data_IF_658043223323
#
_entry.id   IF_658043223323
#
_cell.length_a   1.000
_cell.length_b   1.000
_cell.length_c   1.000
_cell.angle_alpha   90.00
_cell.angle_beta   90.00
_cell.angle_gamma   90.00
#
_symmetry.space_group_name_H-M   'P 1'
#
loop_
_entity.id
_entity.type
_entity.pdbx_description
1 polymer ?
#
# COMPACT_ATOMS: atom_id res chain seq x y z
N UNK A 1 15.00 23.72 14.05
CA UNK A 1 15.70 24.04 12.61
C UNK A 1 16.58 23.19 12.06
N UNK A 2 17.09 21.97 13.07
CA UNK A 2 17.80 20.87 12.41
C UNK A 2 16.63 20.05 11.91
N UNK A 3 15.10 19.83 12.61
CA UNK A 3 14.51 18.75 11.76
C UNK A 3 13.66 19.37 10.43
N UNK A 4 13.61 20.79 11.17
CA UNK A 4 12.45 21.52 9.57
C UNK A 4 13.87 21.39 8.05
N UNK A 5 14.91 21.65 8.23
CA UNK A 5 16.34 20.98 7.89
C UNK A 5 15.98 19.64 6.59
N UNK A 6 16.12 18.60 7.95
CA UNK A 6 15.89 17.23 7.18
C UNK A 6 14.46 17.11 7.14
N UNK A 7 13.29 17.34 7.18
CA UNK A 7 12.04 17.30 6.60
C UNK A 7 11.74 17.90 5.23
N UNK A 8 12.28 18.84 5.00
CA UNK A 8 12.48 19.73 3.43
C UNK A 8 13.47 19.24 3.03
N UNK A 9 14.58 18.42 3.02
CA UNK A 9 15.36 17.74 2.21
C UNK A 9 15.04 15.91 1.81
N UNK A 10 13.95 15.67 2.53
CA UNK A 10 13.12 14.53 2.46
C UNK A 10 12.51 14.48 1.20
N UNK A 11 11.40 15.45 1.69
CA UNK A 11 10.47 16.16 0.73
C UNK A 11 10.94 16.53 -0.67
N UNK A 12 12.22 17.12 -0.94
CA UNK A 12 12.63 17.71 -2.20
C UNK A 12 13.40 15.96 -2.77
N UNK A 13 13.47 15.25 -2.41
CA UNK A 13 13.78 13.88 -2.75
C UNK A 13 12.95 13.35 -3.24
N UNK A 14 11.44 13.19 -2.44
CA UNK A 14 10.28 12.62 -3.10
C UNK A 14 9.60 13.24 -3.89
N UNK A 15 10.03 14.69 -4.25
CA UNK A 15 9.44 15.79 -5.69
C UNK A 15 10.67 15.71 -6.54
N UNK A 16 11.44 15.04 -6.55
CA UNK A 16 12.74 14.83 -7.40
C UNK A 16 13.81 16.34 -7.50
N UNK A 17 13.72 17.01 -6.62
CA UNK A 17 14.36 18.37 -6.61
C UNK A 17 15.53 17.92 -6.27
N UNK A 18 16.47 19.28 -6.70
CA UNK A 18 18.09 19.15 -6.01
C UNK A 18 17.45 19.02 -4.74
N UNK A 19 18.92 18.45 -4.08
CA UNK A 19 18.97 18.39 -2.76
C UNK A 19 18.98 19.69 -1.77
N UNK A 20 19.54 20.38 -2.32
CA UNK A 20 19.69 22.12 -1.89
C UNK A 20 18.80 22.83 -1.68
N UNK A 21 17.68 22.61 -2.61
CA UNK A 21 16.64 23.32 -2.41
C UNK A 21 15.67 23.16 -0.92
N UNK A 22 15.62 24.22 -0.34
CA UNK A 22 15.21 24.78 0.93
C UNK A 22 13.54 24.58 0.62
N UNK A 23 12.35 23.83 0.94
CA UNK A 23 10.99 23.83 0.73
C UNK A 23 11.10 24.91 1.69
N UNK A 24 10.27 25.68 2.33
CA UNK A 24 9.57 26.52 3.17
C UNK A 24 7.65 26.38 2.91
N UNK A 25 7.07 26.26 3.95
CA UNK A 25 5.72 26.26 4.42
C UNK A 25 5.30 27.30 3.93
N UNK A 26 3.93 27.62 2.44
CA UNK A 26 3.25 28.94 2.21
C UNK A 26 2.75 29.57 3.44
N UNK A 27 2.14 28.95 3.99
CA UNK A 27 0.79 29.21 5.29
C UNK A 27 2.19 29.29 6.86
N UNK A 28 1.45 30.37 7.37
CA UNK A 28 2.36 30.81 8.53
C UNK A 28 2.05 29.60 9.74
N UNK A 29 0.22 29.12 9.39
CA UNK A 29 -0.67 28.44 10.43
C UNK A 29 -0.71 26.96 9.73
N UNK A 30 -0.93 25.47 10.27
CA UNK A 30 -1.45 24.44 9.62
C UNK A 30 -3.16 24.55 9.37
N UNK A 31 -3.37 24.44 8.09
CA UNK A 31 -4.78 24.61 8.08
C UNK A 31 -5.75 22.80 8.32
N UNK A 32 -6.04 22.92 8.85
CA UNK A 32 -7.01 21.60 8.83
C UNK A 32 -7.92 21.25 7.29
N UNK A 33 -7.10 20.00 6.54
CA UNK A 33 -7.41 19.43 5.46
C UNK A 33 -8.79 18.57 5.62
N UNK A 34 -10.03 18.70 5.17
CA UNK A 34 -11.70 18.20 5.26
C UNK A 34 -11.51 17.31 3.57
N UNK A 35 -10.71 16.31 3.93
CA UNK A 35 -10.97 15.27 2.63
C UNK A 35 -12.37 14.56 2.70
N UNK A 36 -12.43 13.70 4.08
CA UNK A 36 -13.44 12.87 4.77
C UNK A 36 -14.06 13.25 5.79
N UNK A 37 -15.38 13.26 6.22
CA UNK A 37 -16.13 14.16 7.05
C UNK A 37 -16.47 12.18 8.28
N UNK A 38 -16.41 13.31 9.59
CA UNK A 38 -16.04 12.23 10.76
C UNK A 38 -17.66 11.64 10.55
N UNK A 39 -18.67 12.00 10.00
CA UNK A 39 -19.86 11.32 9.84
C UNK A 39 -19.72 10.02 8.24
N UNK A 40 -19.15 10.12 7.60
CA UNK A 40 -18.62 9.07 6.53
C UNK A 40 -18.88 8.10 6.89
N UNK A 41 -19.62 7.18 6.23
CA UNK A 41 -19.93 5.74 6.30
C UNK A 41 -18.98 4.57 6.44
N UNK A 42 -18.55 3.94 6.98
CA UNK A 42 -17.09 3.29 6.77
C UNK A 42 -17.37 1.94 6.41
N UNK A 43 -18.57 1.72 5.82
CA UNK A 43 -18.78 0.65 5.11
C UNK A 43 -18.56 0.85 3.84
N UNK A 44 -19.18 2.17 3.60
CA UNK A 44 -18.87 2.40 1.82
C UNK A 44 -17.25 2.69 1.91
N UNK A 45 -16.52 2.77 2.50
CA UNK A 45 -15.32 3.55 2.72
C UNK A 45 -14.35 2.11 2.30
N UNK A 46 -15.13 0.96 2.99
CA UNK A 46 -14.45 -0.29 3.02
C UNK A 46 -15.03 -0.91 1.61
N UNK A 47 -16.11 -0.91 1.19
CA UNK A 47 -16.45 -0.91 -0.25
C UNK A 47 -15.68 -0.74 -1.38
N UNK A 48 -15.36 0.46 -1.62
CA UNK A 48 -14.41 1.56 -2.10
C UNK A 48 -12.94 0.56 -1.96
N UNK A 49 -12.37 0.48 -0.94
CA UNK A 49 -11.03 0.37 -0.70
C UNK A 49 -10.93 -1.06 -1.59
N UNK A 50 -11.96 -1.93 -1.25
CA UNK A 50 -12.09 -3.43 -1.69
C UNK A 50 -12.01 -3.33 -3.47
N UNK A 51 -12.24 -2.18 -4.26
CA UNK A 51 -12.61 -1.87 -5.50
C UNK A 51 -11.83 -1.77 -6.30
N UNK A 52 -10.63 -0.71 -5.50
CA UNK A 52 -9.58 0.89 -5.53
C UNK A 52 -8.25 0.06 -5.26
N UNK A 53 -8.22 -0.86 -4.56
CA UNK A 53 -6.44 -1.76 -4.65
C UNK A 53 -6.45 -2.58 -4.84
N UNK A 54 -4.87 -2.33 -5.53
CA UNK A 54 -4.46 -3.16 -6.88
C UNK A 54 -3.98 -4.63 -6.25
N UNK A 55 -3.78 -4.16 -5.19
CA UNK A 55 -3.35 -5.21 -4.05
C UNK A 55 -4.44 -6.56 -4.01
N UNK A 56 -5.79 -6.16 -3.92
CA UNK A 56 -6.69 -7.44 -3.98
C UNK A 56 -7.17 -7.73 -5.18
N UNK A 57 -6.84 -6.79 -6.52
CA UNK A 57 -6.92 -7.43 -7.93
C UNK A 57 -5.64 -8.61 -7.94
N UNK A 58 -4.82 -8.28 -8.23
CA UNK A 58 -3.50 -8.80 -7.74
C UNK A 58 -3.67 -10.35 -7.16
N UNK A 59 -4.17 -10.33 -6.12
CA UNK A 59 -4.27 -11.69 -5.37
C UNK A 59 -5.53 -12.17 -6.18
N UNK A 60 -6.99 -11.78 -6.76
CA UNK A 60 -7.94 -12.61 -7.08
C UNK A 60 -7.09 -12.64 -8.73
N UNK A 61 -6.33 -12.23 -9.18
CA UNK A 61 -5.38 -13.24 -10.53
C UNK A 61 -4.90 -13.78 -10.36
N UNK A 62 -3.86 -14.27 -8.99
CA UNK A 62 -3.75 -15.11 -8.58
C UNK A 62 -4.09 -16.29 -7.97
N UNK A 63 -5.32 -15.82 -7.12
CA UNK A 63 -7.06 -17.08 -7.20
C UNK A 63 -6.99 -17.87 -8.44
N UNK A 64 -7.34 -16.80 -9.53
CA UNK A 64 -7.85 -17.42 -10.91
C UNK A 64 -7.26 -18.12 -11.83
N UNK A 65 -5.98 -17.69 -12.03
CA UNK A 65 -4.89 -18.59 -12.09
C UNK A 65 -4.30 -20.03 -11.57
N UNK A 66 -4.50 -20.05 -10.19
CA UNK A 66 -4.82 -21.56 -9.45
C UNK A 66 -5.97 -22.09 -9.73
N UNK A 67 -6.89 -21.55 -9.95
CA UNK A 67 -8.14 -22.21 -10.03
C UNK A 67 -7.85 -23.03 -11.84
N UNK A 68 -7.06 -22.31 -12.98
CA UNK A 68 -6.81 -22.97 -14.27
C UNK A 68 -5.63 -23.77 -13.99
N UNK A 69 -5.21 -23.57 -12.68
CA UNK A 69 -3.97 -24.87 -13.02
C UNK A 69 -5.12 -25.84 -12.38
N UNK A 70 -5.95 -26.43 -11.31
CA UNK A 70 -6.47 -27.38 -10.86
C UNK A 70 -7.51 -27.82 -12.54
N UNK A 71 -7.99 -27.18 -13.27
CA UNK A 71 -8.42 -27.24 -14.20
C UNK A 71 -7.53 -28.00 -15.24
N UNK A 72 -6.71 -27.56 -15.20
CA UNK A 72 -5.84 -28.28 -16.29
C UNK A 72 -5.14 -29.74 -16.03
N UNK A 73 -4.68 -29.84 -14.63
CA UNK A 73 -4.33 -30.98 -14.15
C UNK A 73 -5.37 -31.82 -14.16
N UNK A 74 -6.78 -31.91 -13.98
CA UNK A 74 -7.73 -32.59 -14.09
C UNK A 74 -7.66 -32.85 -15.17
N UNK A 75 -7.93 -31.86 -16.64
CA UNK A 75 -7.51 -32.65 -17.49
C UNK A 75 -6.37 -33.25 -18.54
N UNK A 76 -5.45 -33.16 -17.71
CA UNK A 76 -3.94 -33.59 -18.31
C UNK A 76 -4.13 -35.06 -18.92
N UNK A 77 -4.44 -35.93 -17.86
CA UNK A 77 -4.30 -37.56 -18.52
C UNK A 77 -5.03 -37.18 -19.47
N UNK A 78 -6.25 -36.42 -19.95
CA UNK A 78 -6.78 -37.13 -21.27
C UNK A 78 -6.07 -36.16 -22.60
N UNK A 79 -5.50 -35.06 -21.90
CA UNK A 79 -4.65 -34.60 -23.14
C UNK A 79 -3.43 -34.96 -23.65
N UNK A 80 -2.78 -35.45 -25.12
CA UNK A 80 -1.69 -35.48 -25.03
C UNK A 80 -1.05 -34.45 -25.66
N UNK A 81 0.56 -34.85 -24.70
CA UNK A 81 1.65 -33.57 -25.51
C UNK A 81 2.02 -33.99 -26.64
N UNK A 82 1.58 -32.98 -27.49
CA UNK A 82 2.13 -32.48 -28.82
C UNK A 82 3.51 -32.19 -29.15
N UNK A 83 4.41 -33.14 -29.53
CA UNK A 83 5.90 -32.35 -30.00
C UNK A 83 6.21 -32.52 -31.22
N UNK A 84 6.42 -31.32 -32.07
CA UNK A 84 6.26 -31.23 -33.08
C UNK A 84 8.14 -30.81 -33.50
N UNK A 85 8.38 -31.98 -34.16
CA UNK A 85 10.22 -31.79 -34.37
C UNK A 85 10.79 -31.77 -36.02
N UNK A 86 11.25 -30.86 -36.49
CA UNK A 86 12.10 -31.08 -37.58
C UNK A 86 13.35 -30.43 -37.63
N UNK A 87 14.19 -31.41 -38.14
CA UNK A 87 15.85 -31.73 -37.97
C UNK A 87 16.05 -31.70 -39.84
N UNK A 88 17.10 -30.99 -40.03
CA UNK A 88 17.54 -31.10 -40.97
C UNK A 88 19.16 -30.80 -40.93
N UNK A 89 19.51 -31.90 -42.21
CA UNK A 89 21.37 -32.11 -41.66
C UNK A 89 21.61 -32.38 -43.12
N UNK A 90 23.54 -32.03 -43.11
CA UNK A 90 23.54 -32.69 -44.47
C UNK A 90 25.01 -34.13 -43.61
N UNK A 91 24.70 -35.09 -43.77
CA UNK A 91 25.09 -35.92 -43.47
C UNK A 91 26.21 -37.27 -44.42
N UNK A 92 27.54 -37.22 -44.14
CA UNK A 92 28.70 -37.49 -45.10
C UNK A 92 29.29 -38.47 -44.37
N UNK A 93 30.10 -40.02 -44.63
CA UNK A 93 30.97 -40.19 -44.03
C UNK A 93 31.41 -41.41 -45.12
N UNK A 94 32.87 -41.58 -45.35
CA UNK A 94 33.43 -42.45 -46.03
C UNK A 94 34.49 -43.11 -45.25
N UNK A 95 34.64 -43.96 -45.07
CA UNK A 95 36.60 -44.39 -44.63
C UNK A 95 38.01 -43.82 -44.95
N UNK A 96 38.27 -42.60 -44.58
CA UNK A 96 38.80 -41.61 -45.39
C UNK A 96 38.82 -40.42 -45.86
N UNK A 97 38.29 -39.38 -44.80
CA UNK A 97 38.05 -38.31 -44.90
C UNK A 97 37.67 -37.60 -45.80
N UNK A 98 37.17 -37.81 -47.09
CA UNK A 98 36.68 -37.05 -48.32
C UNK A 98 34.73 -36.75 -47.97
N UNK A 99 34.89 -35.76 -47.55
CA UNK A 99 32.83 -35.50 -47.45
C UNK A 99 32.23 -35.37 -48.64
N UNK A 100 32.86 -36.19 -49.90
CA UNK A 100 32.04 -35.88 -51.25
C UNK A 100 31.21 -37.02 -51.44
N UNK A 101 30.27 -37.67 -50.32
CA UNK A 101 29.32 -38.68 -50.25
C UNK A 101 28.64 -38.03 -49.52
N UNK A 102 27.91 -36.68 -48.91
CA UNK A 102 27.09 -36.08 -48.50
C UNK A 102 25.91 -36.24 -49.22
N UNK A 103 25.22 -36.41 -48.17
CA UNK A 103 23.38 -36.52 -48.53
C UNK A 103 22.56 -35.46 -47.63
N UNK A 104 21.72 -34.78 -48.32
CA UNK A 104 21.22 -34.02 -47.38
C UNK A 104 19.71 -34.54 -46.95
N UNK A 105 19.23 -34.78 -45.79
CA UNK A 105 18.13 -35.46 -44.84
C UNK A 105 17.74 -34.48 -43.99
N UNK A 106 16.31 -34.34 -44.31
CA UNK A 106 15.67 -33.58 -43.59
C UNK A 106 14.36 -34.25 -42.90
N UNK A 107 13.98 -34.24 -41.80
CA UNK A 107 13.15 -35.65 -40.80
C UNK A 107 12.11 -34.37 -39.97
N UNK A 108 10.94 -34.83 -40.55
CA UNK A 108 9.37 -33.72 -39.12
C UNK A 108 8.82 -35.16 -38.87
N UNK A 109 8.85 -34.97 -37.64
CA UNK A 109 8.62 -35.57 -36.55
C UNK A 109 7.08 -34.90 -36.02
N UNK A 110 6.22 -35.48 -35.90
CA UNK A 110 5.08 -35.70 -34.80
C UNK A 110 5.19 -36.76 -34.10
N UNK A 111 5.18 -36.09 -32.49
CA UNK A 111 4.67 -37.14 -31.32
C UNK A 111 3.54 -36.55 -30.50
N UNK A 112 2.87 -37.62 -30.31
CA UNK A 112 1.71 -37.49 -29.33
C UNK A 112 1.64 -38.29 -27.98
N UNK A 113 1.98 -38.08 -27.00
CA UNK A 113 2.60 -38.69 -25.69
C UNK A 113 1.38 -38.25 -24.82
N UNK A 114 0.33 -39.43 -24.23
CA UNK A 114 -0.20 -39.22 -23.24
C UNK A 114 0.36 -39.93 -21.78
N UNK A 115 0.43 -39.16 -20.97
CA UNK A 115 1.39 -39.72 -19.56
C UNK A 115 0.29 -40.32 -18.76
N UNK A 116 0.19 -41.18 -17.89
CA UNK A 116 -0.53 -41.64 -16.78
C UNK A 116 0.48 -41.52 -16.10
N UNK A 117 0.71 -40.74 -14.67
CA UNK A 117 1.99 -41.35 -13.99
C UNK A 117 1.50 -42.15 -12.68
N UNK A 118 2.01 -43.40 -12.23
CA UNK A 118 1.76 -44.08 -11.47
C UNK A 118 0.58 -44.81 -11.81
N UNK A 119 0.20 -45.31 -12.60
CA UNK A 119 -0.94 -45.92 -13.12
C UNK A 119 -2.26 -44.66 -12.71
N UNK A 120 -2.47 -43.68 -13.14
CA UNK A 120 -3.23 -42.80 -12.21
C UNK A 120 -3.06 -41.79 -11.31
N UNK A 121 -2.64 -42.75 -9.89
CA UNK A 121 -2.46 -42.32 -8.52
C UNK A 121 -1.37 -40.80 -8.40
N UNK A 122 -0.46 -40.53 -9.20
CA UNK A 122 0.45 -39.07 -9.46
C UNK A 122 -0.37 -38.41 -9.66
N UNK A 123 -1.25 -38.71 -10.82
CA UNK A 123 -2.36 -37.18 -11.42
C UNK A 123 -3.13 -37.35 -10.15
N UNK A 124 -3.64 -38.12 -9.58
CA UNK A 124 -4.68 -38.10 -8.28
C UNK A 124 -4.11 -37.07 -7.16
N UNK A 125 -2.41 -37.74 -6.87
CA UNK A 125 -1.82 -36.60 -5.49
C UNK A 125 -1.56 -35.32 -6.30
N UNK A 126 -1.19 -35.01 -7.32
CA UNK A 126 -1.09 -33.93 -8.34
C UNK A 126 -2.70 -32.75 -8.26
N UNK A 127 -3.46 -33.76 -8.46
CA UNK A 127 -4.63 -32.36 -8.42
C UNK A 127 -5.32 -32.02 -6.71
N UNK A 128 -4.64 -32.97 -5.84
CA UNK A 128 -5.09 -32.95 -4.74
C UNK A 128 -3.91 -31.21 -4.13
N UNK A 129 -2.69 -31.69 -4.52
CA UNK A 129 -1.48 -30.63 -4.12
C UNK A 129 -2.26 -28.96 -4.68
N UNK A 130 -2.69 -29.43 -6.56
CA UNK A 130 -3.10 -27.97 -6.73
C UNK A 130 -4.14 -27.57 -6.40
N UNK A 131 -5.36 -28.31 -5.83
CA UNK A 131 -6.47 -28.15 -4.63
C UNK A 131 -5.64 -27.61 -3.32
N UNK A 132 -4.74 -27.96 -2.92
CA UNK A 132 -4.36 -27.04 -1.52
C UNK A 132 -4.22 -25.74 -1.87
N UNK A 133 -3.12 -25.85 -3.18
CA UNK A 133 -2.67 -24.40 -3.49
C UNK A 133 -3.57 -23.30 -3.85
N UNK A 134 -4.79 -24.04 -4.26
CA UNK A 134 -6.09 -23.17 -5.05
C UNK A 134 -6.68 -22.30 -3.26
N UNK A 135 -6.85 -23.21 -2.37
CA UNK A 135 -7.34 -22.69 -1.35
C UNK A 135 -6.26 -22.17 -0.81
N UNK A 136 -4.87 -22.25 -0.27
CA UNK A 136 -4.14 -21.10 0.29
C UNK A 136 -4.20 -19.80 -0.62
N UNK A 137 -4.78 -20.00 -1.87
CA UNK A 137 -4.97 -18.76 -2.05
C UNK A 137 -6.11 -18.14 -2.18
N UNK A 138 -7.29 -18.51 -1.89
CA UNK A 138 -8.25 -18.19 -1.30
C UNK A 138 -8.06 -17.36 -0.33
N UNK A 139 -7.49 -18.00 1.13
CA UNK A 139 -7.18 -17.49 2.29
C UNK A 139 -6.38 -16.06 2.53
N UNK A 140 -5.02 -16.25 1.10
CA UNK A 140 -4.88 -15.14 1.05
C UNK A 140 -5.31 -14.18 1.15
N UNK A 141 -6.29 -14.00 -0.01
CA UNK A 141 -7.01 -13.33 -0.86
C UNK A 141 -7.92 -12.76 0.43
N UNK A 142 -8.67 -13.43 1.39
CA UNK A 142 -9.90 -13.01 1.92
C UNK A 142 -9.17 -12.16 3.50
N UNK A 143 -8.06 -12.77 3.62
CA UNK A 143 -6.81 -12.40 4.92
C UNK A 143 -6.40 -10.86 4.21
N UNK A 144 -6.36 -10.62 2.86
CA UNK A 144 -5.93 -9.21 2.72
C UNK A 144 -7.16 -7.86 2.36
N UNK A 145 -7.86 -9.12 2.19
CA UNK A 145 -9.38 -8.08 2.13
C UNK A 145 -9.85 -7.54 3.84
N UNK A 146 -9.23 -8.60 5.10
CA UNK A 146 -9.89 -8.28 6.34
C UNK A 146 -8.73 -7.36 6.88
N UNK A 147 -7.98 -7.35 6.35
CA UNK A 147 -6.52 -6.86 6.59
C UNK A 147 -6.77 -4.93 6.37
N UNK A 148 -7.39 -4.85 4.56
CA UNK A 148 -7.76 -3.15 4.49
C UNK A 148 -8.46 -2.74 4.94
N UNK A 149 -9.75 -3.54 5.28
CA UNK A 149 -11.26 -3.44 6.08
C UNK A 149 -10.56 -2.44 7.86
N UNK A 150 -9.61 -3.43 7.97
CA UNK A 150 -8.93 -3.09 9.48
C UNK A 150 -8.16 -1.62 9.01
N UNK A 151 -7.50 -1.83 8.01
CA UNK A 151 -6.94 -0.39 7.67
C UNK A 151 -7.18 0.69 7.87
N UNK A 152 -8.88 0.40 7.08
CA UNK A 152 -9.82 1.51 7.08
C UNK A 152 -10.16 2.15 7.80
N UNK A 153 -10.86 1.29 8.91
CA UNK A 153 -11.48 1.54 10.03
C UNK A 153 -10.29 2.02 10.87
N UNK A 154 -9.36 1.71 11.38
CA UNK A 154 -8.28 2.44 12.02
C UNK A 154 -7.65 3.48 11.39
N UNK A 155 -8.02 3.73 10.16
CA UNK A 155 -7.69 5.45 9.58
C UNK A 155 -8.73 6.64 9.67
N UNK A 156 -10.11 5.75 9.76
CA UNK A 156 -10.85 6.60 10.16
C UNK A 156 -11.13 7.32 12.00
N UNK A 157 -11.08 5.75 12.53
CA UNK A 157 -10.89 6.09 14.01
C UNK A 157 -9.52 7.13 14.38
N UNK A 158 -8.42 7.14 13.42
CA UNK A 158 -7.68 8.29 13.73
C UNK A 158 -7.80 9.75 13.27
N UNK A 159 -8.84 9.79 12.21
CA UNK A 159 -9.24 10.90 11.79
C UNK A 159 -10.55 11.48 12.89
N UNK A 160 -11.17 10.74 13.39
CA UNK A 160 -12.04 11.32 14.03
C UNK A 160 -11.75 11.49 15.68
N UNK A 161 -10.32 10.84 16.27
CA UNK A 161 -9.49 11.46 17.17
C UNK A 161 -8.92 12.48 16.87
N UNK A 162 -8.12 13.13 16.20
CA UNK A 162 -7.16 14.06 16.30
C UNK A 162 -8.49 15.20 15.14
N UNK A 163 -9.40 15.09 14.88
CA UNK A 163 -10.37 16.46 15.16
C UNK A 163 -10.72 16.26 16.37
N UNK A 164 -11.53 15.64 17.20
CA UNK A 164 -11.40 15.79 18.85
C UNK A 164 -10.56 16.60 19.06
N UNK A 165 -9.16 16.19 19.16
CA UNK A 165 -8.04 16.40 19.68
C UNK A 165 -7.92 18.82 18.99
N UNK A 166 -8.53 18.93 17.60
CA UNK A 166 -8.40 20.01 17.43
C UNK A 166 -9.36 21.17 17.75
N UNK A 167 -10.55 20.52 18.37
CA UNK A 167 -11.56 21.69 19.08
C UNK A 167 -10.88 21.36 20.71
N UNK A 168 -10.38 20.47 21.44
CA UNK A 168 -9.89 20.35 22.54
C UNK A 168 -8.72 21.87 22.24
N UNK A 169 -7.92 21.81 21.84
CA UNK A 169 -6.79 22.37 21.65
C UNK A 169 -7.18 23.64 21.26
N UNK A 170 -7.76 24.13 20.32
CA UNK A 170 -8.87 25.60 20.51
C UNK A 170 -8.92 26.10 21.76
N UNK A 171 -10.14 25.06 22.53
CA UNK A 171 -10.60 25.40 23.45
C UNK A 171 -9.64 26.07 24.49
N UNK A 172 -8.38 24.92 24.65
CA UNK A 172 -6.96 25.50 25.48
C UNK A 172 -6.25 26.77 25.27
N UNK A 173 -6.22 27.27 24.03
CA UNK A 173 -5.76 28.22 23.60
C UNK A 173 -6.65 29.16 23.97
N UNK A 174 -7.83 29.47 23.31
CA UNK A 174 -8.87 30.53 24.45
C UNK A 174 -8.88 30.36 25.59
N UNK A 175 -9.13 29.37 26.08
CA UNK A 175 -8.44 29.94 28.15
C UNK A 175 -7.26 30.05 28.24
N UNK A 176 -6.08 29.45 27.80
CA UNK A 176 -4.82 30.13 27.86
C UNK A 176 -4.88 31.77 27.71
N UNK A 177 -5.12 32.29 26.85
CA UNK A 177 -5.71 33.43 26.08
C UNK A 177 -5.99 34.29 27.31
N UNK A 178 -7.20 34.11 27.79
CA UNK A 178 -8.23 34.76 29.01
C UNK A 178 -7.30 34.49 30.28
N UNK A 179 -6.21 33.73 30.66
CA UNK A 179 -5.35 33.62 31.57
C UNK A 179 -4.60 34.42 31.48
N UNK A 180 -3.72 34.63 30.22
CA UNK A 180 -2.51 35.69 29.96
C UNK A 180 -3.40 37.00 30.29
N UNK A 181 -4.90 37.60 29.61
CA UNK A 181 -5.25 39.26 30.00
C UNK A 181 -5.21 39.67 31.34
N UNK A 182 -6.21 38.50 31.87
CA UNK A 182 -6.33 38.52 33.42
C UNK A 182 -4.64 38.72 33.95
N UNK A 183 -3.83 38.06 33.79
CA UNK A 183 -2.57 38.64 34.54
C UNK A 183 -2.14 39.79 34.34
N UNK A 184 -2.03 39.36 32.87
CA UNK A 184 -1.76 41.14 32.52
C UNK A 184 -1.85 42.41 32.88
N UNK A 185 -3.50 42.56 33.18
CA UNK A 185 -4.57 43.35 33.97
C UNK A 185 -3.57 43.39 35.14
N UNK A 186 -3.68 42.41 36.15
CA UNK A 186 -3.53 42.37 37.61
C UNK A 186 -2.08 42.92 37.59
N UNK A 187 -1.31 43.08 36.55
CA UNK A 187 0.20 43.43 36.93
C UNK A 187 0.26 44.95 36.54
N UNK A 188 -0.91 45.43 35.58
CA UNK A 188 -0.96 46.73 35.61
C UNK A 188 -1.75 47.61 36.72
N UNK A 189 -2.38 46.64 37.55
CA UNK A 189 -2.74 47.26 38.42
C UNK A 189 -2.16 47.08 39.71
N UNK A 190 -0.94 46.75 39.98
CA UNK A 190 -0.07 46.51 40.46
C UNK A 190 0.04 44.98 41.67
N UNK A 191 -1.28 44.35 41.24
CA UNK A 191 -1.75 43.41 41.84
C UNK A 191 -1.44 41.94 41.83
N UNK A 192 -0.54 42.07 40.52
CA UNK A 192 -0.25 40.43 39.89
C UNK A 192 1.34 40.23 40.40
N UNK A 193 2.08 38.97 40.28
CA UNK A 193 3.69 38.68 40.06
C UNK A 193 3.56 38.34 38.92
N UNK A 194 5.08 39.43 38.72
CA UNK A 194 5.57 38.83 37.03
C UNK A 194 5.69 37.24 36.82
N UNK A 195 5.89 36.32 37.78
CA UNK A 195 6.47 34.69 37.26
C UNK A 195 4.79 34.52 37.10
N UNK A 196 3.52 34.76 37.16
CA UNK A 196 2.37 34.48 36.78
C UNK A 196 1.66 34.71 35.50
N UNK A 197 2.13 36.04 35.10
CA UNK A 197 2.11 36.49 33.59
C UNK A 197 3.30 35.41 32.70
N UNK A 198 4.53 35.46 33.19
CA UNK A 198 5.49 34.58 32.74
C UNK A 198 4.77 32.76 32.25
N UNK A 199 4.52 32.55 33.00
CA UNK A 199 3.36 31.47 33.60
C UNK A 199 2.44 31.09 32.64
N UNK A 200 1.42 32.25 32.37
CA UNK A 200 0.35 32.53 31.38
C UNK A 200 0.91 32.63 30.04
N UNK A 201 2.12 32.89 29.49
CA UNK A 201 2.76 33.56 28.23
C UNK A 201 3.48 32.01 27.65
N UNK A 202 3.59 31.20 28.67
CA UNK A 202 4.47 29.53 28.42
C UNK A 202 3.21 28.97 28.16
N UNK A 203 1.96 28.87 28.92
CA UNK A 203 0.77 28.02 29.11
C UNK A 203 0.38 28.15 27.65
N UNK A 204 0.18 29.82 27.20
CA UNK A 204 -0.50 30.51 25.52
C UNK A 204 0.67 29.59 24.52
N UNK A 205 2.00 29.88 24.72
CA UNK A 205 2.71 28.77 23.30
C UNK A 205 2.34 27.53 23.99
N UNK A 206 2.33 26.64 24.88
CA UNK A 206 2.03 25.16 24.99
C UNK A 206 0.58 24.88 24.06
N UNK A 207 -0.29 25.73 24.74
CA UNK A 207 -1.52 25.80 23.87
C UNK A 207 -1.95 25.82 22.36
N UNK A 208 -1.15 26.92 21.43
CA UNK A 208 -0.39 27.15 19.94
C UNK A 208 0.21 25.46 19.42
N UNK A 209 1.15 25.71 20.30
CA UNK A 209 1.72 24.27 19.48
C UNK A 209 1.25 22.49 19.89
N UNK A 210 0.63 22.60 20.86
CA UNK A 210 -0.52 21.66 20.85
C UNK A 210 -1.50 21.74 19.84
N UNK A 211 -2.19 22.92 19.53
CA UNK A 211 -2.93 22.91 18.04
C UNK A 211 -2.16 22.71 16.85
N UNK A 212 -1.03 23.12 16.94
CA UNK A 212 -0.67 23.43 15.57
C UNK A 212 -0.13 21.45 15.26
N UNK A 213 0.00 20.70 16.35
CA UNK A 213 0.88 19.43 15.93
C UNK A 213 -0.94 18.53 15.97
N UNK A 214 -1.90 18.94 16.71
CA UNK A 214 -3.36 18.16 16.14
C UNK A 214 -3.62 18.42 14.87
N UNK A 215 -3.04 19.64 14.26
CA UNK A 215 -3.78 20.00 12.84
C UNK A 215 -2.78 19.62 12.08
N UNK A 216 -1.37 19.01 12.29
CA UNK A 216 -0.30 18.44 11.69
C UNK A 216 -0.77 16.99 11.94
N UNK A 217 -1.39 16.37 12.80
CA UNK A 217 -1.90 15.00 12.74
C UNK A 217 -2.90 14.39 12.27
N UNK A 218 -3.76 15.91 12.13
CA UNK A 218 -5.60 15.18 11.93
C UNK A 218 -5.31 15.42 9.92
N UNK A 219 -4.40 16.33 9.66
CA UNK A 219 -4.22 16.06 7.72
C UNK A 219 -3.44 15.32 7.44
N UNK A 220 -1.94 14.17 8.32
CA UNK A 220 -1.94 12.97 8.05
C UNK A 220 -2.63 11.81 8.11
N UNK A 221 -3.35 12.45 9.10
CA UNK A 221 -4.62 10.84 8.99
C UNK A 221 -5.44 10.97 8.05
N UNK A 222 -6.20 12.27 7.27
CA UNK A 222 -6.88 12.60 6.44
C UNK A 222 -6.13 11.42 4.98
N UNK A 223 -4.91 11.89 4.79
CA UNK A 223 -4.12 11.22 3.93
C UNK A 223 -3.95 9.72 4.36
N UNK A 224 -3.85 9.33 5.35
CA UNK A 224 -3.52 7.52 5.37
C UNK A 224 -4.82 7.36 5.55
N UNK A 225 -5.91 8.03 5.77
CA UNK A 225 -7.02 7.10 5.06
C UNK A 225 -7.57 7.31 3.42
N UNK A 226 -7.09 8.47 2.96
CA UNK A 226 -6.89 8.80 1.42
C UNK A 226 -6.64 7.50 1.05
N UNK A 227 -5.19 7.19 1.45
CA UNK A 227 -4.33 5.88 1.16
C UNK A 227 -4.97 4.49 1.33
N UNK A 228 -5.76 4.56 2.76
CA UNK A 228 -6.23 3.48 3.36
C UNK A 228 -7.32 2.83 2.13
N UNK A 229 -7.83 3.56 1.70
CA UNK A 229 -9.32 3.71 0.49
C UNK A 229 -8.61 3.37 -1.07
N UNK A 230 -7.03 3.71 -1.20
CA UNK A 230 -6.48 3.63 -2.43
C UNK A 230 -7.01 4.14 -3.77
N UNK A 231 -7.65 5.61 -2.88
CA UNK A 231 -7.62 6.70 -3.62
C UNK A 231 -6.43 7.48 -4.27
N UNK A 232 -6.65 7.54 -5.44
CA UNK A 232 -4.94 8.73 -6.17
C UNK A 232 -5.24 9.82 -5.30
N UNK A 233 -3.82 10.26 -5.48
CA UNK A 233 -3.95 11.89 -4.41
C UNK A 233 -4.14 12.68 -5.56
N UNK A 234 -4.97 13.30 -5.11
CA UNK A 234 -5.73 14.15 -6.05
C UNK A 234 -4.81 15.60 -5.89
#
# INVERSE_FOLDING_TARGET
ERQAVAASAALARLLRLPPQVQLMPAEETPLPIHMYGADADVDSLIAEAWGSRPELAHLAARREAACWRVKHEKWRPWMPNIQVGATGGEFGGAPGSDFRNGGSRSDVELLAVWEWQNLGLGNVALQRTRRGELHERVLQWEQQRDNIAAEVVAAMADVISFRELIEIAEQAIADAQQSYELNNERIRESEGLPIELLQSIDALTDAQDAYNESVANYNRAQYRLQRAIGAPAR
#
